data_IF_127886931250
#
_entry.id   IF_127886931250
#
_cell.length_a   1.000
_cell.length_b   1.000
_cell.length_c   1.000
_cell.angle_alpha   90.00
_cell.angle_beta   90.00
_cell.angle_gamma   90.00
#
_symmetry.space_group_name_H-M   'P 1'
#
loop_
_entity.id
_entity.type
_entity.pdbx_description
1 polymer ?
#
# COMPACT_ATOMS: atom_id res chain seq x y z
N UNK A 1 -37.95 -1.39 -33.75
CA UNK A 1 -37.91 -2.64 -32.88
C UNK A 1 -36.22 -3.04 -32.71
N UNK A 2 -35.82 -3.07 -33.15
CA UNK A 2 -34.67 -3.31 -33.78
C UNK A 2 -33.23 -2.51 -33.14
N UNK A 3 -33.65 -1.47 -34.10
CA UNK A 3 -33.43 -0.07 -33.21
C UNK A 3 -32.97 0.67 -32.04
N UNK A 4 -34.01 0.59 -31.46
CA UNK A 4 -34.48 0.73 -30.12
C UNK A 4 -33.79 -0.01 -29.19
N UNK A 5 -33.99 -1.69 -29.50
CA UNK A 5 -32.98 -2.19 -28.63
C UNK A 5 -31.06 -2.04 -29.18
N UNK A 6 -30.68 -1.72 -29.88
CA UNK A 6 -29.38 -1.59 -30.42
C UNK A 6 -28.83 -0.30 -29.52
N UNK A 7 -29.48 1.02 -29.61
CA UNK A 7 -29.63 2.32 -28.78
C UNK A 7 -29.33 1.47 -27.49
N UNK A 8 -30.76 1.04 -26.56
CA UNK A 8 -30.37 0.45 -25.53
C UNK A 8 -29.22 0.07 -25.30
N UNK A 9 -28.91 -1.70 -26.05
CA UNK A 9 -27.26 -2.11 -25.83
C UNK A 9 -26.42 -0.90 -26.14
N UNK A 10 -25.97 -0.06 -26.82
CA UNK A 10 -24.82 1.16 -27.10
C UNK A 10 -25.12 1.65 -25.64
N UNK A 11 -26.21 2.20 -25.24
CA UNK A 11 -26.24 3.09 -23.80
C UNK A 11 -25.82 2.55 -22.44
N UNK A 12 -25.65 1.12 -22.39
CA UNK A 12 -25.52 0.14 -21.16
C UNK A 12 -23.83 0.00 -21.79
N UNK A 13 -23.54 -0.25 -22.96
CA UNK A 13 -22.29 -0.64 -23.46
C UNK A 13 -21.22 1.06 -22.53
N UNK A 14 -21.82 2.23 -22.46
CA UNK A 14 -21.37 3.36 -22.49
C UNK A 14 -21.11 3.33 -21.46
N UNK A 15 -22.25 2.99 -20.26
CA UNK A 15 -22.23 3.38 -18.70
C UNK A 15 -21.65 2.47 -18.05
N UNK A 16 -21.36 1.56 -18.47
CA UNK A 16 -19.99 0.11 -18.17
C UNK A 16 -19.29 0.65 -17.98
N UNK A 17 -18.46 1.12 -19.35
CA UNK A 17 -17.19 1.68 -19.63
C UNK A 17 -17.29 2.98 -18.89
N UNK A 18 -17.44 3.94 -18.67
CA UNK A 18 -17.35 5.19 -17.76
C UNK A 18 -17.26 4.79 -15.86
N UNK A 19 -18.14 3.36 -15.86
CA UNK A 19 -17.63 3.22 -14.57
C UNK A 19 -16.13 2.34 -14.24
N UNK A 20 -15.81 1.65 -15.12
CA UNK A 20 -14.66 0.60 -15.18
C UNK A 20 -13.39 1.99 -15.23
N UNK A 21 -13.72 2.61 -16.03
CA UNK A 21 -12.76 4.09 -16.26
C UNK A 21 -12.55 4.51 -14.82
N UNK A 22 -13.93 4.98 -14.21
CA UNK A 22 -13.96 5.47 -13.02
C UNK A 22 -13.15 5.07 -11.82
N UNK A 23 -13.41 3.98 -11.55
CA UNK A 23 -12.49 2.91 -11.01
C UNK A 23 -11.27 2.38 -11.08
N UNK A 24 -10.81 1.85 -12.04
CA UNK A 24 -9.65 2.41 -12.59
C UNK A 24 -8.51 3.28 -12.01
N UNK A 25 -9.18 5.08 -12.28
CA UNK A 25 -8.59 6.16 -11.98
C UNK A 25 -8.67 6.47 -10.09
N UNK A 26 -9.57 5.52 -9.67
CA UNK A 26 -9.62 5.28 -8.02
C UNK A 26 -8.59 4.28 -7.58
N UNK A 27 -8.27 3.38 -8.10
CA UNK A 27 -7.13 1.99 -8.35
C UNK A 27 -5.90 2.90 -8.01
N UNK A 28 -5.89 3.55 -9.81
CA UNK A 28 -4.37 4.28 -9.64
C UNK A 28 -3.58 5.27 -8.59
N UNK A 29 -5.46 6.02 -8.00
CA UNK A 29 -5.28 7.37 -7.26
C UNK A 29 -4.85 6.63 -5.59
N UNK A 30 -5.37 5.54 -5.37
CA UNK A 30 -4.97 4.60 -4.04
C UNK A 30 -3.74 4.06 -3.85
N UNK A 31 -3.52 3.35 -5.28
CA UNK A 31 -1.92 2.86 -5.63
C UNK A 31 -1.02 3.96 -5.06
N UNK A 32 -0.96 5.19 -5.79
CA UNK A 32 -0.02 6.54 -5.14
C UNK A 32 -0.09 6.70 -4.32
N UNK A 33 -1.18 6.89 -3.23
CA UNK A 33 -1.61 7.44 -2.06
C UNK A 33 -0.74 6.18 -0.76
N UNK A 34 -0.86 5.23 -1.14
CA UNK A 34 -0.78 3.73 -0.56
C UNK A 34 1.12 3.93 -0.44
N UNK A 35 1.27 3.70 -1.42
CA UNK A 35 3.16 4.18 -1.68
C UNK A 35 4.23 5.42 -1.01
N UNK A 36 3.04 6.77 -0.84
CA UNK A 36 3.48 7.81 -0.25
C UNK A 36 3.38 7.50 1.48
N UNK A 37 2.35 6.88 2.10
CA UNK A 37 2.13 6.16 3.21
C UNK A 37 3.53 5.49 3.52
N UNK A 38 3.81 4.08 2.59
CA UNK A 38 4.69 3.65 2.77
C UNK A 38 6.15 4.55 2.90
N UNK A 39 6.41 5.41 1.95
CA UNK A 39 7.47 5.99 1.95
C UNK A 39 7.18 6.96 3.40
N UNK A 40 6.47 7.76 3.83
CA UNK A 40 6.35 8.57 5.18
C UNK A 40 7.08 7.39 6.12
N UNK A 41 6.39 6.12 6.42
CA UNK A 41 6.78 4.92 7.12
C UNK A 41 8.05 4.93 7.42
N UNK A 42 8.61 4.56 6.42
CA UNK A 42 9.71 4.21 5.95
C UNK A 42 10.94 5.49 6.38
N UNK A 43 10.40 6.53 6.24
CA UNK A 43 11.79 7.31 6.29
C UNK A 43 11.68 7.77 8.17
N UNK A 44 11.23 7.47 8.90
CA UNK A 44 10.74 7.59 10.22
C UNK A 44 12.15 6.95 10.68
N UNK A 45 12.80 5.47 9.53
CA UNK A 45 13.90 4.66 10.44
C UNK A 45 14.89 5.66 11.00
N UNK A 46 15.43 6.33 10.19
CA UNK A 46 16.56 6.95 11.04
C UNK A 46 16.47 7.91 11.90
N UNK A 47 15.45 8.29 12.35
CA UNK A 47 15.14 9.05 13.59
C UNK A 47 15.08 8.23 14.73
N UNK A 48 14.13 6.90 14.48
CA UNK A 48 14.13 5.54 15.49
C UNK A 48 15.24 5.29 15.58
N UNK A 49 16.10 5.01 14.89
CA UNK A 49 17.76 4.60 15.31
C UNK A 49 18.19 5.65 16.21
N UNK A 50 18.16 6.79 15.86
CA UNK A 50 18.82 7.54 16.77
C UNK A 50 18.41 8.03 17.61
N UNK A 51 17.14 8.34 18.20
CA UNK A 51 16.33 8.51 19.34
C UNK A 51 16.97 7.40 20.66
N UNK A 52 16.71 5.61 19.84
CA UNK A 52 17.11 4.58 20.57
C UNK A 52 18.47 4.03 20.80
N UNK A 53 19.48 4.72 20.12
CA UNK A 53 20.91 4.43 20.17
C UNK A 53 21.70 4.66 21.45
N UNK A 54 21.54 5.33 22.02
CA UNK A 54 21.86 6.00 23.63
C UNK A 54 21.50 4.20 24.59
N UNK A 55 20.02 4.06 24.67
CA UNK A 55 19.42 3.25 24.79
C UNK A 55 19.89 1.56 24.80
N UNK A 56 20.53 1.74 23.65
CA UNK A 56 20.51 0.19 22.78
C UNK A 56 22.29 -0.02 22.27
N UNK A 57 23.56 0.61 23.01
CA UNK A 57 25.04 0.75 22.82
C UNK A 57 25.12 -0.97 22.45
N UNK A 58 24.77 -1.77 23.38
CA UNK A 58 25.23 -3.04 22.93
C UNK A 58 24.51 -3.84 22.35
N UNK A 59 23.11 -3.56 21.27
CA UNK A 59 22.14 -4.30 20.75
C UNK A 59 22.05 -3.47 19.54
N UNK A 60 23.05 -2.61 18.78
CA UNK A 60 23.04 -1.80 17.30
C UNK A 60 22.44 -2.70 16.00
N UNK A 61 22.82 -4.36 16.15
CA UNK A 61 22.82 -5.26 15.22
C UNK A 61 20.68 -5.17 15.09
N UNK A 62 20.02 -5.00 16.01
CA UNK A 62 18.72 -5.10 16.24
C UNK A 62 18.42 -4.23 14.54
N UNK A 63 18.67 -2.95 14.12
CA UNK A 63 18.66 -2.14 13.30
C UNK A 63 19.14 -2.25 11.52
N UNK A 64 20.02 -3.35 12.09
CA UNK A 64 20.66 -4.03 10.59
C UNK A 64 19.73 -4.49 9.56
N UNK A 65 18.84 -5.29 9.84
CA UNK A 65 17.46 -5.68 8.80
C UNK A 65 16.45 -4.57 8.41
N UNK A 66 16.40 -3.93 9.17
CA UNK A 66 15.38 -2.59 8.57
C UNK A 66 16.30 -1.51 7.86
N UNK A 67 17.27 -1.46 8.16
CA UNK A 67 18.58 -0.14 7.35
C UNK A 67 18.75 -1.09 5.98
N UNK A 68 19.03 -2.24 5.49
CA UNK A 68 18.60 -2.94 4.43
C UNK A 68 17.62 -2.85 3.78
N UNK A 69 16.53 -3.44 4.38
CA UNK A 69 15.16 -3.12 4.04
C UNK A 69 14.64 -1.71 3.32
N UNK A 70 15.35 -0.66 4.19
CA UNK A 70 14.70 0.69 3.83
C UNK A 70 15.87 0.91 2.84
N UNK A 71 16.69 0.46 2.50
CA UNK A 71 17.58 0.32 0.63
C UNK A 71 17.01 -0.12 -0.03
N UNK A 72 16.57 -1.23 0.06
CA UNK A 72 15.35 -2.04 -0.37
C UNK A 72 14.10 -1.37 -1.10
N UNK A 73 13.66 -0.75 -0.14
CA UNK A 73 12.15 0.26 -0.50
C UNK A 73 12.26 1.56 -1.12
N UNK A 74 13.74 2.09 -0.91
CA UNK A 74 14.10 3.34 -1.48
C UNK A 74 14.29 3.02 -3.13
N UNK A 75 15.22 1.76 -2.74
CA UNK A 75 15.55 1.51 -4.94
C UNK A 75 13.73 0.91 -5.28
N UNK A 76 13.45 0.04 -5.01
CA UNK A 76 12.01 -0.08 -5.50
C UNK A 76 10.99 1.22 -5.81
N UNK A 77 11.30 2.32 -5.29
CA UNK A 77 10.33 3.63 -5.43
C UNK A 77 11.45 4.31 -6.54
N UNK A 78 12.40 4.00 -6.17
CA UNK A 78 13.50 4.80 -7.48
C UNK A 78 13.24 4.45 -8.70
N UNK A 79 12.98 2.93 -9.05
CA UNK A 79 12.56 2.21 -9.85
C UNK A 79 11.24 2.43 -10.65
N UNK A 80 10.52 3.16 -9.80
CA UNK A 80 8.65 2.91 -10.34
C UNK A 80 8.15 1.86 -9.90
N UNK A 81 8.54 1.20 -9.18
CA UNK A 81 7.82 -0.11 -9.30
C UNK A 81 6.07 -0.24 -8.84
N UNK A 82 5.65 -1.02 -9.07
CA UNK A 82 4.38 -1.10 -9.12
C UNK A 82 3.63 -1.62 -7.16
N UNK A 83 2.37 -1.73 -6.78
CA UNK A 83 2.31 -1.44 -5.49
C UNK A 83 2.61 -3.16 -5.38
N UNK A 84 1.82 -3.47 -5.80
CA UNK A 84 2.43 -5.31 -5.43
C UNK A 84 3.95 -5.62 -5.46
N UNK A 85 4.60 -5.23 -6.06
CA UNK A 85 6.17 -5.46 -5.76
C UNK A 85 6.45 -5.39 -4.89
N UNK A 86 5.82 -3.44 -4.13
CA UNK A 86 6.58 -2.58 -2.86
C UNK A 86 5.87 -3.50 -1.72
N UNK A 87 4.74 -4.17 -1.91
CA UNK A 87 3.81 -4.84 -0.20
C UNK A 87 5.06 -5.36 0.11
N UNK A 88 5.65 -6.61 -0.47
CA UNK A 88 6.43 -8.11 -0.04
C UNK A 88 7.61 -6.82 1.44
N UNK A 89 8.23 -6.24 0.49
CA UNK A 89 9.31 -5.23 1.54
C UNK A 89 8.46 -4.27 2.46
N UNK A 90 7.55 -3.99 2.18
CA UNK A 90 6.76 -3.09 3.28
C UNK A 90 6.09 -4.17 4.41
N UNK A 91 5.79 -5.14 4.43
CA UNK A 91 5.09 -6.10 5.23
C UNK A 91 6.70 -6.10 5.98
N UNK A 92 7.71 -6.55 5.28
CA UNK A 92 9.07 -6.77 6.14
C UNK A 92 9.36 -5.61 6.84
N UNK A 93 9.69 -4.55 6.31
CA UNK A 93 9.70 -3.64 6.75
C UNK A 93 8.61 -3.20 8.59
N UNK A 94 7.00 -3.28 8.14
CA UNK A 94 6.22 -3.65 9.15
C UNK A 94 6.77 -4.39 10.24
N UNK A 95 7.13 -5.70 10.46
CA UNK A 95 7.35 -6.81 11.41
C UNK A 95 9.01 -6.54 12.23
N UNK A 96 9.92 -5.84 11.09
CA UNK A 96 11.08 -5.25 11.89
C UNK A 96 10.72 -4.26 12.87
N UNK A 97 10.00 -3.20 12.30
CA UNK A 97 9.52 -2.22 13.19
C UNK A 97 9.12 -2.51 14.50
N UNK A 98 8.04 -3.55 14.27
CA UNK A 98 7.24 -4.46 15.45
C UNK A 98 8.58 -5.10 16.76
N UNK A 99 9.61 -5.68 15.75
CA UNK A 99 10.48 -6.35 16.50
C UNK A 99 11.09 -4.88 16.82
N UNK A 100 11.54 -4.03 16.62
CA UNK A 100 12.29 -2.97 17.42
C UNK A 100 11.77 -2.20 18.40
N UNK A 101 10.14 -1.81 18.56
CA UNK A 101 9.48 -1.62 19.38
C UNK A 101 9.36 -2.61 20.48
N UNK A 102 9.65 -4.01 20.08
CA UNK A 102 9.19 -4.88 21.24
C UNK A 102 10.79 -5.03 22.36
N UNK A 103 12.04 -4.50 21.42
CA UNK A 103 12.91 -4.57 22.16
C UNK A 103 12.98 -3.61 23.16
N UNK A 104 12.50 -1.97 22.45
CA UNK A 104 12.99 -0.71 23.12
C UNK A 104 12.07 -0.71 24.14
N UNK A 105 10.88 -1.30 24.37
CA UNK A 105 9.58 -1.54 25.11
C UNK A 105 10.18 -2.33 26.47
N UNK A 106 11.75 -3.03 26.46
CA UNK A 106 12.07 -3.52 27.33
C UNK A 106 12.73 -2.32 28.30
N UNK A 107 13.29 -0.70 27.58
CA UNK A 107 14.13 0.23 27.91
C UNK A 107 13.48 0.81 28.94
N UNK A 108 13.22 1.08 30.23
CA UNK A 108 12.96 1.69 30.88
C UNK A 108 12.93 3.79 30.31
N UNK A 109 14.48 3.95 29.63
CA UNK A 109 14.83 4.88 29.60
C UNK A 109 13.86 5.33 28.06
N UNK A 110 13.67 4.62 27.13
CA UNK A 110 13.33 4.87 26.14
C UNK A 110 11.57 5.24 26.39
N UNK A 111 11.20 4.42 27.57
CA UNK A 111 9.64 4.41 27.76
C UNK A 111 9.34 6.08 28.16
N UNK A 112 10.15 6.72 28.55
CA UNK A 112 9.91 7.75 29.08
C UNK A 112 10.46 9.05 28.73
N UNK A 113 11.11 8.72 27.06
CA UNK A 113 11.90 9.72 25.97
C UNK A 113 10.81 10.38 25.68
N UNK A 114 10.10 11.47 25.52
CA UNK A 114 9.07 11.83 24.46
C UNK A 114 9.18 11.63 23.25
N UNK A 115 10.74 11.95 22.20
CA UNK A 115 10.77 11.65 21.25
C UNK A 115 10.33 10.69 20.74
N UNK A 116 11.25 9.58 21.41
CA UNK A 116 11.00 7.63 21.45
C UNK A 116 9.33 7.66 21.68
N UNK A 117 8.48 7.81 21.61
CA UNK A 117 7.56 7.73 21.96
C UNK A 117 6.49 8.18 20.78
N UNK A 118 6.85 9.94 20.80
CA UNK A 118 6.10 10.22 19.21
C UNK A 118 6.29 9.20 17.88
N UNK A 119 7.61 8.96 17.60
CA UNK A 119 7.95 8.49 16.93
C UNK A 119 7.47 6.61 16.78
N UNK A 120 7.52 6.33 17.98
CA UNK A 120 6.50 4.92 17.72
C UNK A 120 5.36 5.22 17.44
N UNK A 121 4.50 6.06 18.03
CA UNK A 121 2.60 6.54 17.89
C UNK A 121 2.93 6.80 16.26
N UNK A 122 3.69 7.58 15.87
CA UNK A 122 3.64 7.75 14.07
C UNK A 122 3.61 6.67 13.70
N UNK A 123 4.43 5.64 13.88
CA UNK A 123 4.92 4.26 13.11
C UNK A 123 3.57 3.49 13.37
N UNK A 124 3.14 3.39 14.24
CA UNK A 124 2.10 2.53 14.24
C UNK A 124 0.75 3.32 14.03
N UNK A 125 0.26 4.45 14.06
CA UNK A 125 -0.65 5.52 12.74
C UNK A 125 -0.44 4.89 12.07
N UNK A 126 0.82 5.33 11.06
CA UNK A 126 0.81 5.30 10.03
C UNK A 126 0.77 3.91 9.78
N UNK A 127 1.38 2.51 10.18
CA UNK A 127 1.53 1.30 9.96
C UNK A 127 -0.93 1.12 9.62
N UNK A 128 -1.26 1.39 10.82
CA UNK A 128 -2.74 1.33 10.83
C UNK A 128 -3.68 1.80 9.45
N UNK A 129 -3.41 3.12 9.03
CA UNK A 129 -3.45 3.72 8.10
C UNK A 129 -3.44 2.99 6.75
N UNK A 130 -2.09 1.78 6.54
CA UNK A 130 -1.89 1.23 5.40
C UNK A 130 -2.63 0.70 5.32
N UNK A 131 -3.06 -0.06 6.58
CA UNK A 131 -3.68 -0.96 6.64
C UNK A 131 -4.94 -1.14 6.21
N UNK A 132 -5.49 0.35 6.36
CA UNK A 132 -7.13 0.33 6.17
C UNK A 132 -6.96 0.78 4.53
N UNK A 133 -6.20 1.62 4.19
CA UNK A 133 -6.00 1.93 2.86
C UNK A 133 -6.19 0.51 1.82
N UNK A 134 -5.07 -0.83 2.32
CA UNK A 134 -5.14 -2.39 1.55
C UNK A 134 -6.22 -2.56 1.51
N UNK A 135 -7.33 -2.77 3.26
CA UNK A 135 -8.44 -3.20 2.81
C UNK A 135 -9.48 -2.35 1.69
N UNK A 136 -9.20 -1.23 1.45
CA UNK A 136 -10.16 -0.25 0.84
C UNK A 136 -9.60 -0.62 -0.85
N UNK A 137 -8.13 -0.60 -0.81
CA UNK A 137 -7.89 -1.25 -2.05
C UNK A 137 -8.25 -2.07 -2.85
N UNK A 138 -8.02 -3.49 -1.60
CA UNK A 138 -8.75 -4.62 -2.53
C UNK A 138 -10.01 -4.73 -2.43
N UNK A 139 -11.11 -3.64 -1.88
CA UNK A 139 -12.73 -4.25 -1.88
C UNK A 139 -12.84 -3.02 -3.54
N UNK A 140 -11.72 -2.46 -3.53
CA UNK A 140 -12.16 -1.56 -5.11
C UNK A 140 -12.03 -2.62 -6.06
N UNK A 141 -10.74 -3.32 -5.83
CA UNK A 141 -9.92 -3.92 -7.20
C UNK A 141 -10.77 -5.08 -7.43
N UNK A 142 -11.77 -5.58 -6.05
CA UNK A 142 -12.49 -7.00 -6.13
C UNK A 142 -13.79 -6.32 -7.22
N UNK A 143 -14.33 -5.15 -7.28
CA UNK A 143 -15.55 -4.55 -7.60
C UNK A 143 -14.93 -4.28 -9.23
N UNK A 144 -13.93 -4.02 -9.44
CA UNK A 144 -13.34 -3.67 -11.19
C UNK A 144 -12.99 -5.02 -11.61
N UNK A 145 -12.76 -5.84 -11.15
CA UNK A 145 -12.31 -7.08 -11.49
C UNK A 145 -13.46 -7.56 -11.98
N UNK A 146 -14.69 -7.87 -11.08
CA UNK A 146 -15.81 -8.53 -11.42
C UNK A 146 -16.47 -7.62 -12.55
N UNK A 147 -16.55 -6.31 -12.41
CA UNK A 147 -16.72 -5.88 -14.38
C UNK A 147 -16.06 -5.99 -15.24
N UNK A 148 -14.87 -6.32 -14.96
CA UNK A 148 -14.00 -6.39 -16.43
C UNK A 148 -14.70 -7.88 -16.50
N UNK A 149 -14.80 -8.86 -15.97
CA UNK A 149 -15.10 -10.27 -15.97
C UNK A 149 -16.54 -10.40 -16.63
N UNK A 150 -17.72 -9.12 -16.08
CA UNK A 150 -19.15 -9.35 -16.68
C UNK A 150 -18.81 -9.02 -18.05
N UNK A 151 -17.71 -7.54 -18.29
CA UNK A 151 -17.78 -6.82 -19.98
C UNK A 151 -16.64 -8.50 -20.89
N UNK A 152 -15.84 -9.15 -20.09
CA UNK A 152 -15.44 -10.17 -20.65
C UNK A 152 -16.41 -11.37 -21.18
N UNK A 153 -17.00 -11.74 -20.85
CA UNK A 153 -18.31 -12.34 -21.23
C UNK A 153 -19.35 -11.94 -21.90
N UNK A 154 -19.19 -10.53 -22.48
CA UNK A 154 -20.28 -9.92 -23.02
C UNK A 154 -19.38 -9.77 -24.54
N UNK A 155 -20.24 -9.46 -25.52
CA UNK A 155 -19.89 -9.03 -26.76
C UNK A 155 -18.99 -8.15 -27.15
N UNK A 156 -19.06 -7.38 -25.98
CA UNK A 156 -17.79 -5.65 -25.55
C UNK A 156 -16.43 -6.55 -25.01
N UNK A 157 -16.62 -7.29 -24.34
CA UNK A 157 -14.92 -7.81 -24.21
C UNK A 157 -14.17 -8.18 -25.56
N UNK A 158 -15.05 -8.97 -26.69
CA UNK A 158 -14.01 -9.43 -27.94
C UNK A 158 -13.63 -8.29 -28.52
N UNK A 159 -13.71 -7.21 -28.52
CA UNK A 159 -13.08 -6.03 -28.94
C UNK A 159 -12.29 -4.93 -28.26
N UNK A 160 -12.54 -5.19 -27.17
CA UNK A 160 -11.35 -4.05 -26.05
C UNK A 160 -10.91 -5.16 -25.01
N UNK A 161 -9.62 -5.80 -25.22
CA UNK A 161 -9.33 -6.25 -23.79
C UNK A 161 -8.61 -5.49 -22.72
N UNK A 162 -9.51 -5.35 -21.88
CA UNK A 162 -8.74 -4.50 -20.16
C UNK A 162 -8.29 -5.55 -19.37
N UNK A 163 -7.24 -5.55 -18.79
CA UNK A 163 -6.28 -6.48 -18.05
C UNK A 163 -7.07 -5.86 -16.54
N UNK A 164 -6.83 -7.07 -15.85
CA UNK A 164 -7.43 -6.58 -14.24
C UNK A 164 -6.39 -6.50 -13.40
N UNK A 165 -6.42 -6.10 -12.46
CA UNK A 165 -5.24 -5.63 -11.75
C UNK A 165 -5.00 -6.35 -9.88
N UNK A 166 -4.18 -6.95 -9.70
CA UNK A 166 -3.63 -7.61 -8.61
C UNK A 166 -4.77 -7.65 -7.37
N UNK A 167 -5.26 -8.78 -6.64
CA UNK A 167 -5.31 -8.09 -5.31
C UNK A 167 -4.46 -9.13 -4.54
N UNK A 168 -4.21 -8.25 -3.26
CA UNK A 168 -3.45 -8.43 -2.28
C UNK A 168 -4.37 -8.61 -0.92
#
# INVERSE_FOLDING_TARGET
MLLNFLLILAAIIILLSIFIIILKNKIDSLESYIKNLFNIRTNIIPSLFEVSRSSLIRHEEIFREIIKLRKISFSERSLGRSLSEMIGTEQLIHNELNFIFKVCNRHKKLLINGKFIYLRDLVISSSSNIGDYLKLYKNIVKKYNLLIRIKNYSIIGLLIPIETKEEF
#
